data_IF_499569084796
#
_entry.id   IF_499569084796
#
_cell.length_a   1.000
_cell.length_b   1.000
_cell.length_c   1.000
_cell.angle_alpha   90.00
_cell.angle_beta   90.00
_cell.angle_gamma   90.00
#
_symmetry.space_group_name_H-M   'P 1'
#
loop_
_entity.id
_entity.type
_entity.pdbx_description
1 polymer ?
#
# COMPACT_ATOMS: atom_id res chain seq x y z
N UNK A 1 14.36 -32.19 31.31
CA UNK A 1 14.20 -32.66 30.16
C UNK A 1 13.19 -32.00 29.67
N UNK A 2 14.09 -30.29 29.06
CA UNK A 2 13.35 -29.66 28.23
C UNK A 2 12.69 -30.06 27.05
N UNK A 3 11.61 -29.74 26.74
CA UNK A 3 10.81 -30.07 25.58
C UNK A 3 11.72 -28.92 24.43
N UNK A 4 12.44 -29.07 23.93
CA UNK A 4 12.72 -28.26 22.68
C UNK A 4 11.50 -27.92 21.85
N UNK A 5 10.18 -26.99 21.84
CA UNK A 5 9.03 -26.56 21.06
C UNK A 5 10.11 -26.00 19.75
N UNK A 6 10.36 -26.89 18.77
CA UNK A 6 10.10 -26.70 17.17
C UNK A 6 9.04 -25.87 16.81
N UNK A 7 8.89 -24.47 17.47
CA UNK A 7 8.57 -23.43 16.34
C UNK A 7 8.68 -23.54 15.12
N UNK A 8 7.01 -24.05 14.69
CA UNK A 8 7.33 -24.19 13.43
C UNK A 8 7.59 -22.51 12.24
N UNK A 9 8.50 -22.54 11.92
CA UNK A 9 9.19 -21.10 10.64
C UNK A 9 7.80 -20.98 9.89
N UNK A 10 6.85 -21.84 9.34
CA UNK A 10 5.91 -22.02 8.79
C UNK A 10 4.57 -21.05 8.67
N UNK A 11 4.20 -19.69 7.99
CA UNK A 11 3.13 -18.99 8.22
C UNK A 11 1.89 -19.83 8.24
N UNK A 12 1.16 -19.94 8.99
CA UNK A 12 -0.39 -20.08 8.79
C UNK A 12 -1.29 -19.46 8.01
N UNK A 13 -1.67 -19.85 6.71
CA UNK A 13 -2.26 -19.62 5.59
C UNK A 13 -3.90 -19.03 6.15
N UNK A 14 -4.39 -18.73 7.41
CA UNK A 14 -5.39 -18.30 7.37
C UNK A 14 -6.15 -17.26 6.73
N UNK A 15 -7.54 -17.01 7.45
CA UNK A 15 -8.28 -15.81 6.32
C UNK A 15 -7.83 -14.73 6.60
N UNK A 16 -7.30 -14.41 8.10
CA UNK A 16 -6.48 -12.72 7.98
C UNK A 16 -5.31 -12.50 7.76
N UNK A 17 -4.37 -13.57 7.80
CA UNK A 17 -3.19 -13.79 6.82
C UNK A 17 -3.21 -13.39 5.00
N UNK A 18 -4.47 -14.09 4.62
CA UNK A 18 -4.63 -13.95 3.27
C UNK A 18 -5.38 -12.53 2.86
N UNK A 19 -6.31 -11.84 3.97
CA UNK A 19 -6.86 -10.79 3.36
C UNK A 19 -5.70 -9.69 3.97
N UNK A 20 -4.63 -9.81 4.64
CA UNK A 20 -3.72 -8.84 4.69
C UNK A 20 -2.49 -8.69 3.62
N UNK A 21 -2.21 -10.34 3.46
CA UNK A 21 -1.33 -10.25 1.74
C UNK A 21 -2.47 -9.48 0.52
N UNK A 22 -3.52 -10.03 0.36
CA UNK A 22 -4.53 -9.01 -0.36
C UNK A 22 -3.96 -7.45 -0.51
N UNK A 23 -4.07 -6.79 0.97
CA UNK A 23 -4.52 -5.56 1.02
C UNK A 23 -3.09 -4.81 0.68
N UNK A 24 -1.29 -5.53 1.20
CA UNK A 24 -0.56 -4.81 0.93
C UNK A 24 -0.28 -5.06 -0.45
N UNK A 25 -0.84 -6.46 -1.39
CA UNK A 25 -0.35 -6.50 -2.70
C UNK A 25 -1.40 -5.43 -3.57
N UNK A 26 -2.41 -5.18 -3.17
CA UNK A 26 -3.14 -4.11 -3.79
C UNK A 26 -2.59 -2.77 -3.36
N UNK A 27 -1.71 -2.18 -2.77
CA UNK A 27 -1.21 -1.08 -2.69
C UNK A 27 0.11 -1.06 -3.53
N UNK A 28 1.03 -2.02 -3.18
CA UNK A 28 1.74 -2.60 -4.21
C UNK A 28 1.66 -2.81 -5.66
N UNK A 29 0.45 -3.20 -6.30
CA UNK A 29 0.26 -2.74 -7.50
C UNK A 29 -0.77 -1.46 -7.97
N UNK A 30 -0.76 -0.51 -7.20
CA UNK A 30 -1.29 0.95 -7.00
C UNK A 30 -0.07 1.15 -7.18
N UNK A 31 1.12 1.11 -6.12
CA UNK A 31 2.26 2.14 -6.00
C UNK A 31 2.88 1.81 -8.17
N UNK A 32 3.21 0.49 -7.91
CA UNK A 32 3.94 0.40 -8.91
C UNK A 32 3.34 0.80 -10.51
N UNK A 33 1.69 0.68 -10.59
CA UNK A 33 1.12 1.22 -11.75
C UNK A 33 1.14 2.99 -11.62
N UNK A 34 1.17 3.20 -10.59
CA UNK A 34 0.98 4.67 -10.82
C UNK A 34 2.42 5.14 -11.44
N UNK A 35 3.30 4.49 -10.78
CA UNK A 35 4.82 4.87 -11.41
C UNK A 35 4.70 4.84 -12.96
N UNK A 36 4.11 3.85 -13.48
CA UNK A 36 4.06 3.84 -14.96
C UNK A 36 3.39 4.70 -15.67
N UNK A 37 2.25 4.71 -14.74
CA UNK A 37 1.13 5.94 -15.52
C UNK A 37 1.42 7.41 -15.56
N UNK A 38 2.41 7.99 -14.78
CA UNK A 38 2.71 9.04 -14.82
C UNK A 38 3.16 9.87 -16.20
N UNK A 39 3.68 9.09 -17.09
CA UNK A 39 3.89 9.33 -18.52
C UNK A 39 2.16 10.08 -18.89
N UNK A 40 1.42 8.91 -18.71
CA UNK A 40 0.35 9.06 -19.28
C UNK A 40 -0.87 10.01 -18.59
N UNK A 41 -0.80 10.29 -17.55
CA UNK A 41 -1.14 11.40 -16.66
C UNK A 41 -0.88 12.53 -17.46
N UNK A 42 0.36 12.76 -17.22
CA UNK A 42 1.15 14.40 -17.90
C UNK A 42 0.41 14.74 -19.14
N UNK A 43 0.13 13.34 -20.32
CA UNK A 43 0.46 14.17 -21.63
C UNK A 43 -1.64 14.03 -21.45
N UNK A 44 -2.28 13.67 -20.51
CA UNK A 44 -3.55 13.90 -20.67
C UNK A 44 -3.95 15.55 -19.58
N UNK A 45 -2.98 15.34 -18.92
CA UNK A 45 -3.18 17.03 -17.87
C UNK A 45 -2.53 18.43 -18.90
N UNK A 46 -1.35 17.24 -19.74
CA UNK A 46 -1.03 18.69 -21.05
C UNK A 46 0.25 19.12 -20.07
N UNK A 47 0.79 18.86 -19.09
CA UNK A 47 1.50 19.32 -18.22
C UNK A 47 2.75 19.05 -18.52
N UNK A 48 4.29 19.61 -17.68
CA UNK A 48 5.08 19.37 -17.74
C UNK A 48 6.04 18.14 -16.95
N UNK A 49 7.34 17.48 -17.48
CA UNK A 49 8.01 16.73 -16.38
C UNK A 49 7.99 16.90 -14.92
N UNK A 50 7.87 18.15 -14.48
CA UNK A 50 8.03 19.05 -12.94
C UNK A 50 7.18 18.52 -12.68
N UNK A 51 5.78 18.93 -12.53
CA UNK A 51 4.56 18.53 -12.72
C UNK A 51 3.86 16.98 -12.11
N UNK A 52 4.81 16.35 -13.47
CA UNK A 52 4.19 14.67 -13.43
C UNK A 52 5.19 14.44 -11.61
N UNK A 53 6.36 14.37 -12.28
CA UNK A 53 7.39 14.31 -11.04
C UNK A 53 6.53 14.57 -9.54
N UNK A 54 6.40 15.69 -9.43
CA UNK A 54 5.80 16.11 -8.01
C UNK A 54 4.72 15.29 -7.45
N UNK A 55 3.83 14.36 -8.49
CA UNK A 55 3.25 13.69 -7.92
C UNK A 55 3.74 12.32 -6.89
N UNK A 56 4.88 12.05 -7.19
CA UNK A 56 5.71 11.62 -6.65
C UNK A 56 6.11 11.84 -5.30
N UNK A 57 6.16 13.10 -4.74
CA UNK A 57 7.04 14.11 -3.83
C UNK A 57 5.49 13.62 -2.92
N UNK A 58 4.09 13.95 -3.31
CA UNK A 58 3.06 14.57 -2.99
C UNK A 58 2.48 13.04 -2.02
N UNK A 59 2.84 12.23 -2.88
CA UNK A 59 2.90 10.74 -2.49
C UNK A 59 3.60 10.21 -1.07
N UNK A 60 4.73 10.77 -1.31
CA UNK A 60 5.68 10.08 -0.05
C UNK A 60 5.69 11.27 1.05
N UNK A 61 5.25 12.58 0.89
CA UNK A 61 5.02 13.37 2.24
C UNK A 61 3.85 12.32 2.60
N UNK A 62 2.67 12.02 1.84
CA UNK A 62 1.66 11.42 2.44
C UNK A 62 2.02 10.31 3.55
N UNK A 63 2.87 9.76 2.50
CA UNK A 63 3.09 8.62 3.71
C UNK A 63 4.21 8.84 4.57
N UNK A 64 5.14 9.70 4.50
CA UNK A 64 6.01 9.95 5.89
C UNK A 64 4.86 10.51 6.75
N UNK A 65 3.82 11.72 7.16
CA UNK A 65 2.65 12.09 7.24
C UNK A 65 2.25 10.66 8.58
N UNK A 66 2.01 9.54 7.59
CA UNK A 66 1.06 8.45 7.92
C UNK A 66 1.72 7.59 8.96
N UNK A 67 3.16 7.35 8.92
CA UNK A 67 4.42 6.65 9.76
C UNK A 67 4.38 6.90 10.56
N UNK A 68 4.42 8.70 10.87
CA UNK A 68 4.72 9.63 12.25
C UNK A 68 3.32 9.21 13.10
N UNK A 69 2.49 9.02 12.42
CA UNK A 69 1.04 8.57 13.62
C UNK A 69 0.60 7.36 13.32
N UNK A 70 0.97 6.42 12.52
CA UNK A 70 0.10 5.21 12.26
C UNK A 70 0.55 4.28 13.66
N UNK A 71 1.28 4.62 14.19
CA UNK A 71 1.63 3.35 15.44
C UNK A 71 0.56 4.22 16.81
N UNK A 72 0.65 5.17 16.94
CA UNK A 72 -0.31 5.95 18.01
C UNK A 72 -1.76 5.54 17.62
N UNK A 73 -2.08 5.58 16.75
CA UNK A 73 -3.18 5.69 16.06
C UNK A 73 -4.21 3.77 16.12
N UNK A 74 -3.28 3.39 16.15
CA UNK A 74 -2.95 1.78 15.97
C UNK A 74 -3.52 1.30 17.46
N UNK A 75 -2.49 1.44 18.26
CA UNK A 75 -2.97 1.51 19.48
C UNK A 75 -3.52 2.03 20.22
N UNK A 76 -4.02 3.55 19.75
CA UNK A 76 -5.50 3.90 20.31
C UNK A 76 -6.67 3.32 20.10
N UNK A 77 -6.74 3.13 18.37
CA UNK A 77 -8.13 2.14 17.83
C UNK A 77 -8.18 1.36 17.43
N UNK A 78 -6.87 0.34 17.22
CA UNK A 78 -7.06 -0.99 17.19
C UNK A 78 -6.79 -1.55 15.57
N UNK A 79 -5.95 -2.42 15.61
CA UNK A 79 -6.13 -2.81 13.82
C UNK A 79 -6.81 -3.00 12.70
N UNK A 80 -7.73 -3.70 12.98
CA UNK A 80 -8.90 -3.86 12.12
C UNK A 80 -9.44 -2.86 11.99
N UNK A 81 -9.80 -1.88 12.57
CA UNK A 81 -10.36 -0.08 12.10
C UNK A 81 -9.59 0.26 11.35
N UNK A 82 -8.24 0.39 11.49
CA UNK A 82 -7.13 0.78 10.87
C UNK A 82 -6.85 0.67 9.43
N UNK A 83 -7.10 -0.72 9.38
CA UNK A 83 -6.68 -1.33 8.00
C UNK A 83 -8.34 -1.02 7.34
N UNK A 84 -9.30 -1.29 7.82
CA UNK A 84 -10.82 -0.69 7.12
C UNK A 84 -10.49 1.08 6.57
N UNK A 85 -9.91 1.88 7.63
CA UNK A 85 -9.78 3.13 7.35
C UNK A 85 -8.70 3.50 6.30
N UNK A 86 -7.85 2.85 6.50
CA UNK A 86 -6.61 2.48 5.47
C UNK A 86 -7.44 2.07 3.99
N UNK A 87 -8.33 0.98 3.90
CA UNK A 87 -8.66 0.87 2.74
C UNK A 87 -9.75 1.70 2.22
N UNK A 88 -10.17 1.86 2.86
CA UNK A 88 -11.92 3.11 2.33
C UNK A 88 -10.56 4.17 1.96
N UNK A 89 -9.93 4.94 2.77
CA UNK A 89 -9.08 5.95 2.02
C UNK A 89 -8.56 5.99 0.81
N UNK A 90 -7.36 4.73 0.98
CA UNK A 90 -6.96 4.16 -0.48
C UNK A 90 -8.14 4.81 -1.86
N UNK A 91 -8.85 3.92 -1.24
CA UNK A 91 -9.89 3.99 -2.67
C UNK A 91 -10.59 5.25 -2.54
N UNK A 92 -10.77 5.81 -1.51
CA UNK A 92 -11.00 7.49 -1.80
C UNK A 92 -9.81 8.27 -3.21
N UNK A 93 -8.91 7.73 -2.32
CA UNK A 93 -7.33 8.87 -2.91
C UNK A 93 -6.97 8.29 -4.85
N UNK A 94 -7.20 7.24 -4.65
CA UNK A 94 -7.30 6.62 -6.21
C UNK A 94 -8.75 7.22 -6.73
N UNK A 95 -9.72 7.26 -6.45
CA UNK A 95 -10.85 7.87 -7.49
C UNK A 95 -10.86 9.27 -7.44
N UNK A 96 -10.47 10.09 -6.32
CA UNK A 96 -9.59 11.31 -6.48
C UNK A 96 -8.53 11.28 -7.75
N UNK A 97 -7.50 10.77 -7.72
CA UNK A 97 -6.78 10.84 -8.94
C UNK A 97 -6.57 10.23 -9.84
N UNK A 98 -7.94 9.62 -9.78
CA UNK A 98 -8.24 9.18 -11.23
C UNK A 98 -9.73 9.33 -11.62
N UNK A 99 -10.21 11.08 -11.15
CA UNK A 99 -11.90 11.82 -11.46
C UNK A 99 -11.40 12.24 -12.89
N UNK A 100 -12.12 12.21 -13.71
CA UNK A 100 -12.11 13.04 -15.45
C UNK A 100 -12.22 14.27 -15.11
N UNK A 101 -11.03 14.36 -16.07
CA UNK A 101 -10.72 15.89 -16.20
C UNK A 101 -9.96 17.27 -14.84
N UNK A 102 -9.56 15.98 -13.66
CA UNK A 102 -8.90 16.83 -12.67
C UNK A 102 -7.66 17.58 -12.80
N UNK A 103 -7.72 18.30 -12.31
CA UNK A 103 -6.28 19.56 -12.64
C UNK A 103 -5.60 18.90 -11.60
N UNK A 104 -4.08 19.03 -11.70
CA UNK A 104 -2.67 18.28 -10.97
C UNK A 104 -2.79 19.32 -10.07
N UNK A 105 -3.83 19.79 -9.67
CA UNK A 105 -3.87 20.22 -7.84
C UNK A 105 -4.97 19.09 -7.24
N UNK A 106 -5.86 18.69 -7.81
CA UNK A 106 -6.71 17.05 -7.67
C UNK A 106 -5.86 15.98 -7.15
N UNK A 107 -5.18 15.90 -8.65
CA UNK A 107 -4.48 14.71 -8.26
C UNK A 107 -3.40 14.57 -7.62
N UNK A 108 -2.97 15.82 -6.80
CA UNK A 108 -1.33 16.02 -5.95
C UNK A 108 -2.28 15.18 -4.43
N UNK A 109 -3.29 16.01 -4.53
CA UNK A 109 -4.22 15.58 -3.42
C UNK A 109 -4.65 14.36 -3.75
N UNK A 110 -4.84 13.51 -4.31
CA UNK A 110 -5.51 12.01 -4.64
C UNK A 110 -4.54 11.18 -4.34
N UNK A 111 -3.12 11.04 -4.39
CA UNK A 111 -1.80 10.80 -4.32
C UNK A 111 -1.38 11.33 -3.18
N UNK A 112 -1.75 11.95 -2.62
CA UNK A 112 -0.96 12.33 -1.53
C UNK A 112 -2.29 11.28 -0.57
N UNK A 113 -3.27 11.40 -0.73
CA UNK A 113 -4.00 10.22 0.43
C UNK A 113 -4.17 8.88 0.22
N UNK A 114 -3.74 8.45 -0.99
CA UNK A 114 -3.34 7.18 -1.20
C UNK A 114 -1.64 6.78 -0.59
N UNK A 115 -0.77 7.67 -0.58
CA UNK A 115 -0.10 7.23 -0.03
C UNK A 115 0.09 7.40 1.84
N UNK A 116 -0.61 8.63 2.25
CA UNK A 116 -1.14 8.63 3.40
C UNK A 116 -1.65 7.02 4.00
N UNK A 117 -3.14 6.67 3.53
CA UNK A 117 -3.84 5.56 3.82
C UNK A 117 -3.02 4.29 3.03
N UNK A 118 -2.25 3.93 2.42
CA UNK A 118 -1.23 3.15 1.69
C UNK A 118 -0.57 2.48 2.85
N UNK A 119 0.48 3.68 3.90
CA UNK A 119 0.98 3.21 4.49
C UNK A 119 0.40 3.04 5.56
N UNK A 120 -1.02 3.09 6.50
CA UNK A 120 -1.26 2.86 7.42
C UNK A 120 -1.86 1.07 6.58
N UNK A 121 -2.37 0.96 5.81
CA UNK A 121 -2.24 -0.69 5.34
C UNK A 121 -0.78 -1.24 5.68
N UNK A 122 0.25 -0.96 5.28
CA UNK A 122 1.50 -1.52 5.06
C UNK A 122 1.99 -1.45 6.68
N UNK A 123 1.83 -0.76 7.85
CA UNK A 123 2.37 -0.54 9.01
C UNK A 123 1.52 -1.15 9.42
N UNK A 124 0.31 -1.47 9.93
CA UNK A 124 -0.79 -2.47 10.40
C UNK A 124 -0.61 -3.69 10.07
N UNK A 125 -0.39 -4.46 8.70
CA UNK A 125 0.02 -5.63 7.91
C UNK A 125 1.16 -5.95 8.66
N UNK A 126 2.52 -5.27 8.58
CA UNK A 126 3.32 -5.59 8.81
C UNK A 126 3.42 -5.98 10.76
N UNK A 127 2.96 -4.85 11.45
CA UNK A 127 2.46 -5.46 12.62
C UNK A 127 1.52 -6.38 13.03
N UNK A 128 0.40 -6.97 12.35
CA UNK A 128 0.03 -7.31 12.24
C UNK A 128 0.56 -9.05 12.06
N UNK A 129 0.94 -9.30 10.90
CA UNK A 129 1.62 -10.46 10.47
C UNK A 129 2.84 -10.75 11.77
N UNK A 130 3.64 -10.29 12.08
CA UNK A 130 5.07 -10.00 12.91
C UNK A 130 4.04 -10.88 14.19
N UNK A 131 2.96 -10.32 14.69
CA UNK A 131 2.57 -10.65 16.04
C UNK A 131 1.38 -12.02 16.02
N UNK A 132 0.81 -12.02 14.75
CA UNK A 132 0.17 -13.44 14.65
C UNK A 132 0.90 -14.57 14.39
N UNK A 133 1.35 -14.25 13.52
CA UNK A 133 2.34 -15.57 12.82
C UNK A 133 3.94 -16.10 14.34
N UNK A 134 3.90 -15.17 15.10
CA UNK A 134 5.19 -15.37 16.31
C UNK A 134 6.32 -15.51 15.55
N UNK A 135 6.87 -16.71 16.13
CA UNK A 135 8.06 -17.07 15.33
C UNK A 135 8.05 -17.25 13.37
N UNK A 136 7.40 -17.48 12.79
CA UNK A 136 6.84 -17.80 11.50
C UNK A 136 6.89 -16.07 11.10
N UNK A 137 6.77 -14.91 11.72
CA UNK A 137 6.47 -13.43 11.60
C UNK A 137 7.24 -12.88 9.74
N UNK A 138 8.55 -13.19 10.59
CA UNK A 138 9.66 -13.12 9.00
C UNK A 138 9.10 -13.55 7.88
N UNK A 139 8.88 -15.03 7.56
CA UNK A 139 8.79 -16.04 6.53
C UNK A 139 7.02 -15.30 6.44
N UNK A 140 6.19 -15.20 6.78
CA UNK A 140 4.67 -14.22 6.89
C UNK A 140 4.98 -13.03 5.73
N UNK A 141 5.92 -11.65 6.29
CA UNK A 141 6.35 -10.93 5.64
C UNK A 141 6.79 -11.54 4.64
N UNK A 142 7.92 -12.20 4.57
CA UNK A 142 8.66 -12.50 2.90
C UNK A 142 7.66 -12.66 1.91
N UNK A 143 6.76 -13.94 2.24
CA UNK A 143 5.50 -13.96 1.23
C UNK A 143 4.74 -13.17 0.78
N UNK A 144 4.14 -12.23 1.98
CA UNK A 144 3.69 -10.84 1.94
C UNK A 144 4.04 -10.09 1.02
N UNK A 145 5.44 -9.80 1.01
CA UNK A 145 6.52 -8.86 -0.12
C UNK A 145 6.44 -9.30 -0.99
N UNK A 146 6.30 -10.92 -1.35
CA UNK A 146 6.48 -11.67 -2.65
C UNK A 146 5.80 -11.51 -3.42
N UNK A 147 4.08 -11.25 -2.73
CA UNK A 147 3.07 -11.42 -3.84
C UNK A 147 2.77 -10.02 -3.88
N UNK A 148 3.24 -9.20 -3.10
CA UNK A 148 3.54 -8.01 -3.64
C UNK A 148 3.83 -7.50 -5.01
N UNK A 149 5.12 -7.68 -4.57
CA UNK A 149 6.12 -7.61 -5.96
C UNK A 149 5.36 -7.96 -7.01
N UNK A 150 4.88 -9.55 -6.92
CA UNK A 150 4.33 -10.03 -7.83
C UNK A 150 2.69 -9.07 -8.55
N UNK A 151 2.38 -8.62 -7.40
CA UNK A 151 1.14 -7.93 -7.92
C UNK A 151 2.00 -6.57 -8.81
N UNK A 152 2.14 -6.06 -8.14
CA UNK A 152 3.10 -4.40 -8.61
C UNK A 152 3.68 -5.20 -9.79
N UNK A 153 4.37 -5.76 -10.48
CA UNK A 153 4.65 -6.42 -11.70
C UNK A 153 3.36 -6.45 -12.77
N UNK A 154 2.63 -7.21 -12.57
CA UNK A 154 1.62 -7.56 -13.21
C UNK A 154 0.61 -6.02 -13.04
N UNK A 155 0.46 -5.30 -12.29
CA UNK A 155 -0.17 -3.82 -12.51
C UNK A 155 0.79 -2.78 -13.21
N UNK A 156 1.94 -2.56 -13.44
CA UNK A 156 3.25 -1.68 -14.53
C UNK A 156 2.87 -2.63 -15.79
N UNK A 157 3.00 -4.21 -15.87
CA UNK A 157 2.45 -4.96 -17.05
C UNK A 157 1.33 -4.46 -18.09
N UNK A 158 0.51 -4.32 -17.00
CA UNK A 158 -1.21 -4.36 -17.71
C UNK A 158 -1.15 -3.34 -18.32
N UNK A 159 -0.90 -1.77 -16.86
CA UNK A 159 -0.38 -0.30 -18.09
C UNK A 159 -0.21 -0.09 -19.25
N UNK A 160 1.61 -1.17 -19.40
CA UNK A 160 1.81 -0.97 -20.80
C UNK A 160 1.22 -1.82 -21.54
N UNK A 161 0.79 -2.58 -21.58
CA UNK A 161 -0.27 -2.87 -22.29
C UNK A 161 -1.58 -2.00 -22.73
N UNK A 162 -1.41 -1.38 -22.28
CA UNK A 162 -3.12 -0.40 -22.44
C UNK A 162 -2.17 1.11 -23.14
N UNK A 163 -1.30 1.59 -22.72
CA UNK A 163 -0.84 2.44 -22.94
C UNK A 163 -0.32 2.76 -24.76
#
# INVERSE_FOLDING_TARGET
>A
MSLVYTATHTPVRDRVTWISYIQMSFFAWFMYSFGATQALLRDEQGTGLVVASLHGTFLSIGGLLSALIVAKVMLRYGRGRILRVGSIGIILGVLVLTWPGASFGITFSGVFLAGFFGTFIIATVNAFLLDHEGAAGPAALTEANALACFSGLIGSLLVGIGA
#
